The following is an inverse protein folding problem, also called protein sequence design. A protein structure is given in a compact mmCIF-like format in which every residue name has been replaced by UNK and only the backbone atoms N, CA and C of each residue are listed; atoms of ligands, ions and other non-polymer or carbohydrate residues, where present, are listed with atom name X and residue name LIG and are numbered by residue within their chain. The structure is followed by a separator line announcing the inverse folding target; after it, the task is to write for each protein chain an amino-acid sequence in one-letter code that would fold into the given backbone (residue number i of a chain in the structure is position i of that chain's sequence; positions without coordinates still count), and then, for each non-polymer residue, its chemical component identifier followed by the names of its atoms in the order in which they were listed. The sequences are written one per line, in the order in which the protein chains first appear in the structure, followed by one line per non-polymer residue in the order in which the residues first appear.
data_IF_356902904644
#
_entry.id   IF_356902904644
#
_cell.length_a   1.000
_cell.length_b   1.000
_cell.length_c   1.000
_cell.angle_alpha   90.00
_cell.angle_beta   90.00
_cell.angle_gamma   90.00
#
_symmetry.space_group_name_H-M   'P 1'
#
loop_
_entity.id
_entity.type
_entity.pdbx_description
1 polymer ?
#
# COMPACT_ATOMS: atom_id res chain seq x y z
N UNK A 1 9.22 22.89 2.60
CA UNK A 1 8.09 21.96 3.44
C UNK A 1 7.37 23.74 4.60
N UNK A 2 6.27 23.19 4.46
CA UNK A 2 5.68 24.30 5.49
C UNK A 2 5.06 23.41 6.08
N UNK A 3 5.12 24.53 7.74
CA UNK A 3 4.37 24.27 9.20
C UNK A 3 4.33 25.02 9.67
N UNK A 4 3.55 25.28 10.72
CA UNK A 4 3.33 26.39 11.23
C UNK A 4 3.63 26.78 12.99
N UNK A 5 4.47 25.41 13.43
CA UNK A 5 5.38 25.10 13.77
C UNK A 5 6.48 24.44 14.12
N UNK A 6 7.66 25.72 14.01
CA UNK A 6 8.91 25.55 14.07
C UNK A 6 9.73 24.29 14.54
N UNK A 7 8.85 23.65 15.75
CA UNK A 7 9.21 22.28 16.03
C UNK A 7 9.13 21.33 15.72
N UNK A 8 7.98 21.26 15.05
CA UNK A 8 7.33 20.42 14.19
C UNK A 8 7.96 20.69 12.71
N UNK A 9 8.85 21.76 12.55
CA UNK A 9 9.35 21.51 11.10
C UNK A 9 11.01 20.86 11.47
N UNK A 10 11.56 21.36 12.64
CA UNK A 10 12.90 20.64 13.37
C UNK A 10 12.77 18.76 13.17
N UNK A 11 11.34 18.22 13.61
CA UNK A 11 11.36 17.02 13.94
C UNK A 11 11.03 16.60 12.22
N UNK A 12 10.39 17.66 11.61
CA UNK A 12 10.23 16.51 10.10
C UNK A 12 11.72 16.69 9.17
N UNK A 13 12.38 17.77 9.77
CA UNK A 13 13.75 17.58 8.96
C UNK A 13 14.39 16.69 9.67
N UNK A 14 14.90 16.10 11.10
CA UNK A 14 15.55 15.03 11.47
C UNK A 14 14.65 13.79 11.21
N UNK A 15 13.71 13.69 10.78
CA UNK A 15 12.67 12.49 10.30
C UNK A 15 13.20 12.13 8.73
N UNK A 16 13.44 13.42 8.27
CA UNK A 16 13.32 13.08 6.33
C UNK A 16 15.25 12.90 6.38
N UNK A 17 15.95 13.38 7.12
CA UNK A 17 17.27 13.19 7.04
C UNK A 17 17.71 11.52 7.49
N UNK A 18 17.18 11.35 8.26
CA UNK A 18 17.08 9.64 8.75
C UNK A 18 16.56 8.82 7.78
N UNK A 19 15.46 9.30 7.14
CA UNK A 19 15.00 8.60 6.28
C UNK A 19 15.47 8.61 4.76
N UNK A 20 15.99 9.10 4.49
CA UNK A 20 16.89 9.35 3.36
C UNK A 20 18.09 8.86 3.44
N UNK A 21 19.07 9.06 4.29
CA UNK A 21 20.45 8.49 4.92
C UNK A 21 19.99 6.65 4.99
N UNK A 22 18.75 6.19 5.56
CA UNK A 22 18.58 4.88 5.79
C UNK A 22 18.09 4.13 4.51
N UNK A 23 17.32 5.42 3.83
CA UNK A 23 17.30 4.64 1.82
C UNK A 23 18.68 4.73 1.04
N UNK A 24 19.01 5.71 1.56
CA UNK A 24 20.41 5.89 0.51
C UNK A 24 21.17 4.29 1.13
N UNK A 25 21.82 4.17 1.82
CA UNK A 25 22.31 3.28 2.62
C UNK A 25 21.70 1.49 2.29
N UNK A 26 20.64 1.61 2.14
CA UNK A 26 20.10 0.29 0.85
C UNK A 26 20.15 0.52 -0.15
N UNK A 27 20.59 1.13 -0.53
CA UNK A 27 20.00 1.65 -2.21
C UNK A 27 19.25 1.74 -2.35
N UNK A 28 17.95 1.64 -1.89
CA UNK A 28 16.47 2.19 -2.37
C UNK A 28 16.14 3.38 -3.27
N UNK A 29 17.23 4.45 -2.90
CA UNK A 29 17.09 6.00 -3.71
C UNK A 29 18.42 5.74 -3.93
N UNK A 30 18.31 6.46 -5.24
CA UNK A 30 19.94 7.08 -5.89
C UNK A 30 19.57 8.70 -5.75
N UNK A 31 20.82 9.11 -5.00
CA UNK A 31 21.17 10.05 -4.64
C UNK A 31 22.70 10.37 -4.49
N UNK A 32 23.24 11.99 -5.01
CA UNK A 32 24.56 12.18 -5.04
C UNK A 32 24.74 12.04 -3.89
N UNK A 33 24.28 12.93 -2.86
CA UNK A 33 24.52 12.95 -1.39
C UNK A 33 23.56 13.53 -0.22
N UNK A 34 23.11 12.54 0.73
CA UNK A 34 22.01 13.41 2.23
C UNK A 34 22.13 14.57 2.15
N UNK A 35 23.09 15.21 2.18
CA UNK A 35 23.55 16.57 2.96
C UNK A 35 23.03 17.28 1.36
N UNK A 36 23.29 17.18 0.26
CA UNK A 36 22.60 18.10 -0.75
C UNK A 36 21.45 17.85 -0.82
N UNK A 37 20.88 16.61 -0.58
CA UNK A 37 19.35 16.42 -0.70
C UNK A 37 18.24 17.59 0.68
N UNK A 38 18.61 17.20 1.77
CA UNK A 38 18.17 17.68 2.54
C UNK A 38 18.31 19.18 2.77
N UNK A 39 19.30 20.09 2.26
CA UNK A 39 20.15 21.28 1.64
C UNK A 39 18.93 21.49 0.26
N UNK A 40 18.39 21.26 -0.34
CA UNK A 40 17.48 21.37 -1.36
C UNK A 40 16.30 21.56 -0.90
N UNK A 41 15.58 21.28 0.41
CA UNK A 41 14.60 21.58 1.12
C UNK A 41 14.42 22.34 1.65
N UNK A 42 13.92 23.96 1.55
CA UNK A 42 13.46 24.89 2.44
C UNK A 42 12.54 24.52 3.10
N UNK A 43 13.17 24.74 5.00
CA UNK A 43 11.95 24.76 5.90
C UNK A 43 11.34 25.96 6.22
N UNK A 44 9.99 26.27 5.97
CA UNK A 44 9.55 27.65 6.70
C UNK A 44 8.09 27.66 7.61
N UNK A 45 7.68 28.53 8.36
CA UNK A 45 6.62 28.98 8.99
C UNK A 45 5.90 29.71 7.90
N UNK A 46 6.32 30.38 7.07
CA UNK A 46 5.21 31.36 6.26
C UNK A 46 4.93 30.43 5.26
N UNK A 47 4.04 31.21 4.24
CA UNK A 47 3.76 30.67 2.88
C UNK A 47 4.24 31.73 1.95
N UNK A 48 5.63 31.97 2.05
CA UNK A 48 6.36 32.25 0.85
C UNK A 48 6.82 31.53 0.36
N UNK A 49 6.87 31.23 -1.28
CA UNK A 49 7.39 30.08 -1.99
C UNK A 49 9.20 31.28 -2.42
N UNK A 50 9.98 30.62 -3.02
CA UNK A 50 11.18 31.74 -3.45
C UNK A 50 10.41 31.87 -5.31
N UNK A 51 9.51 31.46 -5.57
CA UNK A 51 9.37 31.69 -7.18
C UNK A 51 7.27 31.35 -7.13
N UNK A 52 6.84 32.23 -7.48
CA UNK A 52 5.48 31.38 -7.82
C UNK A 52 4.82 30.80 -9.35
N UNK A 53 5.98 31.01 -10.24
CA UNK A 53 5.87 30.29 -11.13
C UNK A 53 5.83 29.42 -11.64
N UNK A 54 4.58 28.32 -12.13
CA UNK A 54 4.52 27.17 -11.93
C UNK A 54 4.57 26.33 -10.74
N UNK A 55 3.86 26.97 -9.65
CA UNK A 55 4.24 26.24 -8.69
C UNK A 55 3.15 25.39 -8.39
N UNK A 56 3.34 24.33 -7.93
CA UNK A 56 2.74 22.94 -7.11
C UNK A 56 2.31 22.97 -5.86
N UNK A 57 1.29 22.91 -4.97
CA UNK A 57 1.14 22.73 -3.65
C UNK A 57 0.25 21.83 -3.07
N UNK A 58 0.94 20.95 -2.43
CA UNK A 58 0.61 19.41 -2.34
C UNK A 58 0.19 19.50 -0.21
N UNK A 59 -0.87 20.06 -0.38
CA UNK A 59 -1.61 20.09 1.10
C UNK A 59 -1.62 18.20 1.22
N UNK A 60 -1.27 18.16 2.62
CA UNK A 60 -0.56 17.37 3.76
C UNK A 60 -0.77 16.98 4.98
N UNK A 61 -2.03 17.93 5.36
CA UNK A 61 -2.38 17.86 6.93
C UNK A 61 -2.73 17.45 7.72
N UNK A 62 -3.90 17.17 8.80
CA UNK A 62 -4.16 15.68 9.14
C UNK A 62 -5.70 15.93 8.57
N UNK A 63 -6.45 14.75 8.76
CA UNK A 63 -7.50 14.64 8.00
C UNK A 63 -8.93 15.54 8.68
N UNK A 64 -8.78 16.82 8.49
CA UNK A 64 -10.23 17.41 8.93
C UNK A 64 -10.54 18.26 7.81
N UNK A 65 -11.43 18.29 7.61
CA UNK A 65 -12.54 18.89 6.62
C UNK A 65 -12.35 20.45 7.05
N UNK A 66 -12.35 20.97 7.70
CA UNK A 66 -12.35 22.58 8.30
C UNK A 66 -11.29 23.00 8.44
N UNK A 67 -9.75 21.86 8.70
CA UNK A 67 -8.62 23.01 8.37
C UNK A 67 -8.09 22.96 6.69
N UNK A 68 -8.55 21.87 6.30
CA UNK A 68 -8.19 21.81 4.71
C UNK A 68 -8.58 22.78 3.99
N UNK A 69 -9.64 22.92 4.59
CA UNK A 69 -11.02 24.55 3.71
C UNK A 69 -10.43 25.97 4.41
N UNK A 70 -9.91 25.44 5.40
CA UNK A 70 -9.08 27.20 5.81
C UNK A 70 -7.77 27.29 5.08
N UNK A 71 -7.01 26.13 5.12
CA UNK A 71 -5.39 26.33 4.24
C UNK A 71 -6.13 26.67 2.83
N UNK A 72 -6.86 26.27 1.91
CA UNK A 72 -6.67 26.37 0.87
C UNK A 72 -7.82 27.67 0.52
N UNK A 73 -8.65 28.65 1.39
CA UNK A 73 -9.02 29.72 1.22
C UNK A 73 -8.01 30.89 1.48
N UNK A 74 -7.00 30.62 2.26
CA UNK A 74 -6.49 31.42 2.78
C UNK A 74 -4.82 31.28 1.40
N UNK A 75 -4.70 30.37 0.96
CA UNK A 75 -3.64 30.02 -0.38
C UNK A 75 -4.49 30.41 -1.76
N UNK A 76 -6.12 30.57 -2.32
CA UNK A 76 -6.68 31.61 -2.89
C UNK A 76 -6.38 32.71 -2.72
N UNK A 77 -6.53 33.37 -1.57
CA UNK A 77 -6.20 34.63 -1.13
C UNK A 77 -5.26 35.02 -1.97
N UNK A 78 -3.68 34.59 -1.26
CA UNK A 78 -2.70 34.41 -1.67
C UNK A 78 -2.38 34.65 -3.03
N UNK A 79 -2.92 33.60 -3.98
CA UNK A 79 -2.18 33.46 -5.27
C UNK A 79 -3.42 33.69 -6.07
N UNK A 80 -4.41 34.57 -6.12
CA UNK A 80 -5.60 35.24 -6.63
C UNK A 80 -5.25 35.47 -7.67
N UNK A 81 -3.98 36.34 -8.31
CA UNK A 81 -4.01 36.83 -9.51
C UNK A 81 -2.60 35.88 -10.37
N UNK A 82 -2.45 34.65 -9.99
CA UNK A 82 -1.68 33.72 -10.39
C UNK A 82 -2.07 32.70 -11.21
N UNK A 83 -2.09 32.40 -12.17
CA UNK A 83 -3.18 31.17 -13.30
C UNK A 83 -2.19 30.14 -13.03
N UNK A 84 -0.74 30.11 -13.21
CA UNK A 84 0.07 29.28 -13.10
C UNK A 84 0.21 28.15 -12.03
N UNK A 85 -0.34 28.85 -10.57
CA UNK A 85 -0.69 27.84 -9.58
C UNK A 85 -1.41 26.61 -9.36
N UNK A 86 -1.14 25.49 -9.19
CA UNK A 86 -1.72 24.30 -9.23
C UNK A 86 -2.33 24.07 -7.60
N UNK A 87 -3.06 23.70 -7.31
CA UNK A 87 -3.59 23.35 -6.01
C UNK A 87 -4.44 21.85 -5.90
N UNK A 88 -3.29 20.79 -4.71
CA UNK A 88 -3.21 19.79 -4.71
C UNK A 88 -3.59 18.74 -3.15
N UNK A 89 -4.55 18.40 -2.57
CA UNK A 89 -4.46 17.51 -1.38
C UNK A 89 -4.06 16.02 -1.47
N UNK A 90 -3.57 15.39 -0.66
CA UNK A 90 -2.71 14.20 -0.46
C UNK A 90 -4.09 13.32 -0.05
N UNK A 91 -5.32 14.04 0.54
CA UNK A 91 -5.77 13.45 1.37
C UNK A 91 -6.40 11.86 0.90
N UNK A 92 -6.48 10.95 1.60
CA UNK A 92 -6.53 9.26 1.32
C UNK A 92 -8.59 9.17 1.88
N UNK A 93 -9.51 9.79 2.38
CA UNK A 93 -10.51 9.59 3.19
C UNK A 93 -11.43 10.55 2.86
N UNK A 94 -11.31 11.71 2.61
CA UNK A 94 -12.19 12.70 2.54
C UNK A 94 -12.13 13.21 0.88
N UNK A 95 -13.29 13.33 0.20
CA UNK A 95 -13.84 13.90 -0.76
C UNK A 95 -13.02 15.25 -1.00
N UNK A 96 -11.99 14.96 -2.27
CA UNK A 96 -11.50 16.29 -2.85
C UNK A 96 -12.59 17.24 -3.14
N UNK A 97 -13.37 16.65 -3.86
CA UNK A 97 -14.21 18.24 -4.18
C UNK A 97 -14.98 18.74 -2.70
N UNK A 98 -15.31 17.98 -1.71
CA UNK A 98 -15.67 18.96 -0.39
C UNK A 98 -14.49 19.47 0.19
N UNK A 99 -13.31 19.30 -0.04
CA UNK A 99 -12.39 19.89 0.79
C UNK A 99 -12.34 21.31 -0.43
N UNK A 100 -12.33 21.46 -1.71
CA UNK A 100 -12.60 22.00 -2.82
C UNK A 100 -13.28 23.19 -2.58
N UNK A 101 -14.78 22.95 -2.21
CA UNK A 101 -15.59 23.79 -2.41
C UNK A 101 -15.34 24.96 -2.00
N UNK A 102 -14.46 25.82 -1.22
CA UNK A 102 -14.16 27.22 -0.82
C UNK A 102 -12.37 27.62 -2.03
N UNK A 103 -11.93 26.72 -2.42
CA UNK A 103 -11.03 26.95 -3.63
C UNK A 103 -11.39 27.42 -4.49
N UNK A 104 -10.91 28.76 -5.00
CA UNK A 104 -11.32 29.89 -6.17
C UNK A 104 -11.09 29.11 -7.36
N UNK A 105 -9.66 29.06 -7.64
CA UNK A 105 -9.72 28.61 -9.26
C UNK A 105 -9.82 26.98 -9.39
N UNK A 106 -11.34 26.47 -9.25
CA UNK A 106 -11.69 25.15 -9.33
C UNK A 106 -11.22 24.07 -10.43
N UNK A 107 -10.84 24.88 -11.78
CA UNK A 107 -10.19 24.37 -12.33
C UNK A 107 -8.75 23.77 -12.30
N UNK A 108 -8.19 24.41 -10.86
CA UNK A 108 -6.14 24.31 -11.22
C UNK A 108 -6.37 23.45 -9.77
N UNK A 109 -7.71 22.61 -9.53
CA UNK A 109 -7.77 21.95 -8.36
C UNK A 109 -7.86 20.78 -8.58
N UNK A 110 -7.50 19.97 -7.69
CA UNK A 110 -7.52 18.50 -7.62
C UNK A 110 -7.35 17.78 -6.23
N UNK A 111 -6.92 16.19 -6.71
CA UNK A 111 -6.08 15.12 -5.47
C UNK A 111 -4.81 14.87 -6.21
N UNK A 112 -3.79 14.29 -5.54
CA UNK A 112 -2.45 13.95 -5.82
C UNK A 112 -2.16 13.51 -4.32
N UNK A 113 -2.95 12.01 -4.34
CA UNK A 113 -2.41 10.62 -3.48
C UNK A 113 -1.20 10.26 -3.61
N UNK A 114 -0.45 10.01 -2.55
CA UNK A 114 1.02 9.49 -2.59
C UNK A 114 0.47 8.02 -1.27
N UNK A 115 1.26 6.70 -1.77
CA UNK A 115 1.64 6.06 -0.85
C UNK A 115 2.54 6.02 0.42
N UNK A 116 2.35 5.39 0.94
CA UNK A 116 3.37 5.28 2.42
C UNK A 116 4.36 4.22 2.21
N UNK A 117 5.14 3.95 2.17
CA UNK A 117 6.41 5.05 2.57
C UNK A 117 6.42 5.95 0.82
N UNK A 118 6.66 7.09 0.78
CA UNK A 118 6.06 8.07 -0.16
C UNK A 118 7.68 7.92 -1.09
N UNK A 119 9.06 7.55 -0.66
CA UNK A 119 10.00 7.71 -1.50
C UNK A 119 10.12 5.76 -2.34
N UNK A 120 9.13 5.40 -1.48
CA UNK A 120 9.86 3.49 -2.27
C UNK A 120 8.33 3.38 -3.30
N UNK A 121 7.28 3.87 -2.64
CA UNK A 121 5.75 3.49 -3.10
C UNK A 121 6.08 4.03 -5.21
N UNK A 122 5.71 3.36 -5.80
CA UNK A 122 6.04 3.95 -7.63
C UNK A 122 4.20 4.64 -7.51
N UNK A 123 3.46 4.20 -7.19
CA UNK A 123 1.98 5.01 -7.55
C UNK A 123 1.59 6.23 -7.33
N UNK A 124 0.71 6.90 -7.82
CA UNK A 124 0.13 8.31 -7.47
C UNK A 124 -1.24 8.25 -7.98
N UNK A 125 -2.26 8.61 -6.93
CA UNK A 125 -3.77 8.30 -7.82
C UNK A 125 -3.51 9.88 -8.00
N UNK A 126 -4.15 10.47 -9.39
CA UNK A 126 -4.53 11.44 -9.50
C UNK A 126 -5.56 11.78 -9.90
N UNK A 127 -6.81 12.54 -8.64
CA UNK A 127 -8.05 12.80 -8.51
C UNK A 127 -8.51 14.13 -9.58
N UNK A 128 -9.09 13.83 -10.32
CA UNK A 128 -10.68 14.99 -10.78
C UNK A 128 -11.59 15.01 -10.77
N UNK A 129 -11.83 16.47 -9.93
CA UNK A 129 -13.22 16.61 -9.47
C UNK A 129 -13.64 16.91 -10.93
N UNK A 130 -15.02 17.14 -11.10
CA UNK A 130 -15.99 17.70 -11.82
C UNK A 130 -15.42 19.66 -12.72
N UNK A 131 -14.96 19.86 -11.87
CA UNK A 131 -14.34 21.39 -12.40
C UNK A 131 -12.72 21.56 -12.97
N UNK A 132 -11.55 20.10 -12.58
CA UNK A 132 -10.60 20.07 -12.83
C UNK A 132 -10.62 19.89 -14.14
N UNK A 133 -9.51 20.93 -14.86
CA UNK A 133 -8.75 21.12 -16.28
C UNK A 133 -8.20 20.07 -16.65
N UNK A 134 -8.14 19.53 -17.91
CA UNK A 134 -7.65 18.97 -18.67
C UNK A 134 -6.08 19.45 -18.57
N UNK A 135 -5.90 20.67 -18.75
CA UNK A 135 -4.31 21.15 -18.39
C UNK A 135 -4.18 20.99 -17.09
N UNK A 136 -4.72 21.02 -15.89
CA UNK A 136 -4.25 20.57 -14.55
C UNK A 136 -4.09 18.89 -14.74
N UNK A 137 -4.50 18.18 -15.12
CA UNK A 137 -4.78 16.69 -14.90
C UNK A 137 -3.26 16.58 -15.66
N UNK A 138 -2.99 17.14 -17.17
CA UNK A 138 -1.89 17.03 -18.00
C UNK A 138 -0.59 17.26 -17.13
N UNK A 139 -0.77 18.76 -16.59
CA UNK A 139 0.57 19.02 -15.74
C UNK A 139 0.99 17.82 -14.59
N UNK A 140 -0.15 17.68 -14.39
CA UNK A 140 0.24 16.52 -12.78
C UNK A 140 0.65 15.38 -13.19
N UNK A 141 -0.03 14.58 -14.28
CA UNK A 141 0.82 13.40 -14.88
C UNK A 141 2.33 13.86 -15.21
N UNK A 142 2.51 14.89 -15.67
CA UNK A 142 3.96 15.18 -16.12
C UNK A 142 4.88 15.62 -14.70
N UNK A 143 4.56 16.19 -14.06
CA UNK A 143 5.08 16.10 -12.52
C UNK A 143 5.35 15.26 -12.06
N UNK A 144 4.68 14.08 -12.24
CA UNK A 144 4.20 12.24 -11.74
C UNK A 144 5.24 11.78 -12.20
N UNK A 145 5.39 11.88 -13.51
CA UNK A 145 6.64 11.09 -14.51
C UNK A 145 7.73 11.56 -14.49
N UNK A 146 8.25 13.18 -13.60
CA UNK A 146 9.54 13.84 -13.52
C UNK A 146 10.00 13.14 -12.13
N UNK A 147 9.15 13.07 -11.56
CA UNK A 147 9.44 11.77 -9.83
C UNK A 147 9.55 10.91 -9.74
N UNK A 148 9.80 10.36 -11.55
CA UNK A 148 10.29 8.78 -11.22
C UNK A 148 8.58 7.77 -10.67
N UNK A 149 7.53 8.46 -10.76
CA UNK A 149 5.90 7.54 -9.99
C UNK A 149 5.34 7.68 -11.71
N UNK A 150 4.21 6.70 -11.13
CA UNK A 150 3.36 6.20 -12.08
C UNK A 150 1.97 6.85 -11.31
N UNK A 151 1.81 7.70 -12.80
CA UNK A 151 0.13 8.25 -12.29
C UNK A 151 -0.84 7.90 -12.54
N UNK A 152 -1.93 7.00 -12.06
CA UNK A 152 -3.18 6.52 -12.42
C UNK A 152 -4.21 7.48 -12.23
N UNK A 153 -5.03 8.12 -13.59
CA UNK A 153 -6.03 8.73 -13.29
C UNK A 153 -7.74 8.72 -12.61
N UNK A 154 -8.30 9.30 -11.63
CA UNK A 154 -9.61 8.86 -11.60
C UNK A 154 -10.10 9.70 -10.75
N UNK A 155 -11.88 9.43 -10.24
CA UNK A 155 -12.82 10.33 -9.95
C UNK A 155 -12.80 10.67 -8.36
N UNK A 156 -13.32 11.47 -8.29
CA UNK A 156 -13.45 12.20 -6.60
C UNK A 156 -14.56 11.36 -5.83
N UNK A 157 -14.22 9.78 -6.06
CA UNK A 157 -15.25 8.58 -5.21
C UNK A 157 -14.21 7.95 -3.87
N UNK A 158 -15.35 7.57 -3.18
CA UNK A 158 -14.67 7.56 -1.73
C UNK A 158 -13.47 6.27 -1.70
N UNK A 159 -12.85 6.38 -1.71
CA UNK A 159 -11.34 5.44 -1.57
C UNK A 159 -11.06 5.36 -3.24
N UNK A 160 -10.89 6.19 -3.81
CA UNK A 160 -10.33 6.36 -5.42
C UNK A 160 -10.40 5.11 -6.24
N UNK A 161 -8.82 4.50 -6.22
CA UNK A 161 -9.20 3.44 -6.72
C UNK A 161 -8.40 2.07 -6.02
N UNK A 162 -7.25 2.70 -5.19
CA UNK A 162 -6.80 1.41 -4.58
C UNK A 162 -7.20 1.17 -2.94
N UNK A 163 -8.13 1.76 -2.63
CA UNK A 163 -8.71 1.98 -1.19
C UNK A 163 -10.11 1.25 -1.25
N UNK A 164 -10.85 1.80 -2.54
CA UNK A 164 -12.09 1.48 -3.27
C UNK A 164 -11.75 0.01 -3.35
N UNK A 165 -10.68 -0.92 -3.93
CA UNK A 165 -10.62 -2.15 -3.92
C UNK A 165 -10.61 -2.66 -2.75
N UNK A 166 -9.36 -2.13 -1.94
CA UNK A 166 -8.50 -2.58 -0.79
C UNK A 166 -9.00 -3.24 0.25
N UNK A 167 -10.10 -1.94 0.90
CA UNK A 167 -10.96 -2.04 2.04
C UNK A 167 -11.85 -3.58 1.83
N UNK A 168 -12.85 -3.55 0.45
CA UNK A 168 -13.83 -4.80 0.93
C UNK A 168 -12.85 -5.93 0.56
N UNK A 169 -11.66 -5.73 0.14
CA UNK A 169 -10.57 -7.19 -0.17
C UNK A 169 -10.17 -7.44 1.29
N UNK A 170 -10.16 -6.28 2.13
CA UNK A 170 -9.73 -6.72 3.53
C UNK A 170 -10.66 -7.51 4.55
N UNK A 171 -12.30 -6.60 4.36
CA UNK A 171 -13.51 -7.09 4.65
C UNK A 171 -13.74 -8.19 4.72
N UNK A 172 -13.89 -8.65 3.24
CA UNK A 172 -14.02 -10.36 3.35
C UNK A 172 -13.14 -11.47 3.79
N UNK A 173 -11.58 -11.50 3.78
CA UNK A 173 -10.47 -11.63 4.77
C UNK A 173 -11.35 -11.64 6.08
N UNK A 174 -11.34 -10.49 6.58
CA UNK A 174 -11.77 -10.80 7.87
C UNK A 174 -13.23 -11.99 8.27
N UNK A 175 -14.13 -11.71 7.08
CA UNK A 175 -15.66 -12.09 7.63
C UNK A 175 -15.48 -13.84 7.07
N UNK A 176 -14.24 -13.90 6.34
CA UNK A 176 -13.93 -15.43 6.08
C UNK A 176 -13.61 -16.22 8.16
N UNK A 177 -12.59 -15.37 8.52
CA UNK A 177 -12.19 -15.52 9.88
C UNK A 177 -13.26 -15.54 10.97
N UNK A 178 -14.03 -14.72 11.34
CA UNK A 178 -15.32 -14.36 11.44
C UNK A 178 -16.55 -15.57 11.49
N UNK A 179 -16.52 -16.55 10.21
CA UNK A 179 -17.55 -17.30 9.81
C UNK A 179 -16.60 -19.05 10.45
N UNK A 180 -15.32 -18.87 10.79
CA UNK A 180 -14.56 -19.82 10.94
C UNK A 180 -14.26 -20.85 9.39
N UNK A 181 -14.37 -19.99 8.33
CA UNK A 181 -13.53 -20.49 7.49
C UNK A 181 -12.15 -20.78 7.31
N UNK A 182 -11.28 -20.22 7.58
CA UNK A 182 -9.66 -20.42 7.62
C UNK A 182 -9.34 -19.57 8.95
N UNK A 183 -7.70 -20.23 8.87
CA UNK A 183 -7.31 -18.75 10.12
C UNK A 183 -6.80 -18.07 9.17
N UNK A 184 -6.23 -16.59 10.02
CA UNK A 184 -5.79 -15.98 9.51
C UNK A 184 -4.54 -15.70 8.43
N UNK A 185 -4.09 -16.58 8.98
CA UNK A 185 -2.33 -17.22 9.06
C UNK A 185 -2.35 -18.21 7.22
N UNK A 186 -3.70 -18.80 7.22
CA UNK A 186 -3.70 -19.49 6.08
C UNK A 186 -4.39 -18.61 5.47
N UNK A 187 -5.30 -17.76 5.63
CA UNK A 187 -5.47 -16.65 4.30
C UNK A 187 -4.69 -16.10 4.24
N UNK A 188 -3.21 -15.62 4.76
CA UNK A 188 -2.21 -14.77 4.17
C UNK A 188 -1.55 -15.82 3.41
N UNK A 189 -1.31 -16.87 4.25
CA UNK A 189 -0.49 -17.99 3.04
C UNK A 189 -1.11 -18.13 1.74
N UNK A 190 -2.43 -18.13 1.70
CA UNK A 190 -3.01 -18.25 0.60
C UNK A 190 -2.87 -17.27 -0.34
N UNK A 191 -3.57 -16.29 0.08
CA UNK A 191 -3.32 -14.70 -1.09
C UNK A 191 -1.24 -14.42 -1.41
N UNK A 192 -0.58 -14.87 -0.50
CA UNK A 192 0.68 -14.40 -0.93
C UNK A 192 1.22 -15.96 -2.16
N UNK A 193 0.78 -17.00 -1.81
CA UNK A 193 1.21 -17.91 -2.68
C UNK A 193 0.04 -18.39 -3.58
N UNK A 194 -0.72 -18.43 -3.51
CA UNK A 194 -1.63 -18.72 -4.53
C UNK A 194 -2.23 -17.26 -5.54
N UNK A 195 -2.34 -16.09 -4.74
CA UNK A 195 -3.02 -14.98 -5.98
C UNK A 195 -2.03 -14.33 -6.06
N UNK A 196 -0.56 -14.73 -5.38
CA UNK A 196 0.54 -13.63 -5.74
C UNK A 196 0.91 -12.41 -4.77
N UNK A 197 0.22 -12.05 -3.81
CA UNK A 197 0.45 -11.01 -3.47
C UNK A 197 1.65 -11.00 -2.34
N UNK A 198 2.68 -9.63 -2.30
CA UNK A 198 3.90 -9.61 -2.01
C UNK A 198 3.36 -9.63 0.31
N UNK A 199 2.14 -9.90 0.62
CA UNK A 199 1.62 -9.61 1.32
C UNK A 199 0.40 -10.04 1.40
N UNK A 200 0.19 -10.94 2.31
CA UNK A 200 -1.34 -11.26 3.13
C UNK A 200 -2.15 -9.82 3.38
N UNK A 201 -3.60 -10.75 3.24
CA UNK A 201 -4.61 -9.21 4.31
C UNK A 201 -4.15 -8.91 5.60
N UNK A 202 -4.14 -9.86 6.43
CA UNK A 202 -3.34 -9.76 7.96
C UNK A 202 -2.75 -9.33 8.29
N UNK A 203 -1.51 -9.01 7.18
CA UNK A 203 0.01 -8.65 7.67
C UNK A 203 -0.16 -7.18 6.93
N UNK A 204 -0.58 -7.01 6.28
CA UNK A 204 -1.13 -5.81 5.49
C UNK A 204 -2.02 -4.88 6.40
N UNK A 205 -3.13 -5.28 7.09
CA UNK A 205 -3.85 -4.75 8.43
C UNK A 205 -3.09 -4.28 9.10
N UNK A 206 -1.96 -5.13 9.61
CA UNK A 206 -1.15 -4.63 11.03
C UNK A 206 -0.21 -3.84 10.51
N UNK A 207 -0.02 -4.13 9.44
CA UNK A 207 0.85 -2.82 9.08
C UNK A 207 0.24 -1.49 8.84
N UNK A 208 -0.48 -1.21 8.38
CA UNK A 208 -1.66 -0.34 8.07
C UNK A 208 -2.10 -0.09 9.15
N UNK A 209 -2.88 -0.53 10.45
CA UNK A 209 -3.16 -0.36 11.30
C UNK A 209 -4.60 -0.44 11.73
N UNK A 210 -5.54 -1.20 12.69
CA UNK A 210 -6.37 -1.42 12.38
C UNK A 210 -7.88 -0.58 12.79
N UNK A 211 -6.80 0.60 13.72
CA UNK A 211 -7.30 1.80 14.10
C UNK A 211 -8.24 2.12 12.45
N UNK A 212 -7.00 2.80 11.63
CA UNK A 212 -7.03 3.56 10.43
C UNK A 212 -8.12 2.43 9.38
N UNK A 213 -8.10 1.02 9.29
CA UNK A 213 -9.53 0.45 8.45
C UNK A 213 -10.37 0.62 8.93
N UNK A 214 -10.27 0.75 10.51
CA UNK A 214 -12.27 0.53 11.31
C UNK A 214 -12.31 2.09 10.50
N UNK A 215 -11.52 2.90 11.26
CA UNK A 215 -11.68 4.66 10.57
C UNK A 215 -12.17 4.69 9.10
N UNK A 216 -11.90 3.95 8.19
CA UNK A 216 -12.17 4.43 7.04
C UNK A 216 -13.38 3.91 6.56
N UNK A 217 -13.93 2.08 7.11
CA UNK A 217 -14.98 1.53 7.01
C UNK A 217 -16.11 2.21 7.63
N UNK A 218 -16.38 2.48 9.03
CA UNK A 218 -17.20 3.57 9.59
C UNK A 218 -17.22 5.04 9.50
N UNK A 219 -16.04 5.28 8.30
CA UNK A 219 -16.52 7.05 7.82
C UNK A 219 -17.24 6.52 6.27
N UNK A 220 -17.62 5.31 5.71
CA UNK A 220 -18.28 5.01 4.64
C UNK A 220 -19.41 4.73 4.46
N UNK A 221 -20.10 3.93 6.13
CA UNK A 221 -20.72 3.58 6.40
C UNK A 221 -21.78 4.13 6.42
N UNK A 222 -21.41 5.55 7.54
CA UNK A 222 -22.20 7.07 7.22
C UNK A 222 -22.52 7.70 6.33
N UNK A 223 -21.79 7.67 4.96
CA UNK A 223 -22.69 7.95 3.90
C UNK A 223 -23.69 7.50 3.56
N UNK A 224 -23.91 6.63 4.20
CA UNK A 224 -25.09 5.49 3.28
C UNK A 224 -25.22 5.08 2.45
N UNK A 225 -23.90 4.65 1.45
CA UNK A 225 -24.05 4.83 0.48
C UNK A 225 -23.99 3.09 -0.16
N UNK A 226 -25.10 2.56 -1.09
CA UNK A 226 -25.27 0.89 -1.29
C UNK A 226 -24.18 1.01 -2.04
N UNK A 227 -23.66 1.50 -2.92
CA UNK A 227 -22.45 0.78 -3.79
C UNK A 227 -20.74 1.29 -2.92
N UNK A 228 -21.11 1.11 -1.39
CA UNK A 228 -20.19 0.53 -0.82
C UNK A 228 -20.22 -0.41 -0.34
N UNK A 229 -19.55 -1.52 -0.96
CA UNK A 229 -20.02 -3.17 0.16
C UNK A 229 -18.63 -3.12 1.32
N UNK A 230 -19.11 -2.38 2.12
CA UNK A 230 -18.26 -2.63 3.21
C UNK A 230 -18.82 -2.58 4.36
N UNK A 231 -18.38 -3.06 5.59
CA UNK A 231 -19.36 -4.07 6.70
C UNK A 231 -18.66 -3.96 8.23
N UNK A 232 -19.52 -3.66 9.30
CA UNK A 232 -18.85 -3.50 10.62
C UNK A 232 -18.14 -4.68 10.84
N UNK A 233 -17.26 -4.97 11.78
CA UNK A 233 -16.44 -6.32 12.33
C UNK A 233 -16.82 -6.25 13.67
N UNK A 234 -17.21 -6.79 14.17
CA UNK A 234 -17.02 -6.60 15.77
C UNK A 234 -15.76 -7.55 16.48
N UNK A 235 -15.26 -8.02 15.47
CA UNK A 235 -13.84 -8.91 15.88
C UNK A 235 -12.84 -7.73 16.02
N UNK A 236 -12.69 -6.73 14.47
CA UNK A 236 -11.76 -5.72 14.13
C UNK A 236 -12.37 -4.64 15.55
N UNK A 237 -13.84 -4.34 16.09
CA UNK A 237 -13.74 -3.39 17.06
C UNK A 237 -13.21 -4.07 18.45
N UNK A 238 -13.31 -5.23 18.76
CA UNK A 238 -12.67 -5.96 19.87
C UNK A 238 -11.07 -5.96 19.96
N UNK A 239 -10.67 -5.84 18.65
CA UNK A 239 -9.30 -5.81 18.81
C UNK A 239 -8.87 -4.58 18.75
N UNK A 240 -9.55 -3.31 18.54
CA UNK A 240 -9.15 -2.16 17.98
C UNK A 240 -9.36 -1.43 19.57
N UNK A 241 -11.02 -1.94 20.48
CA UNK A 241 -10.56 -1.57 22.15
C UNK A 241 -9.64 -2.17 22.90
N UNK A 242 -8.96 -3.26 22.79
CA UNK A 242 -7.55 -4.02 23.07
C UNK A 242 -6.66 -3.48 23.39
N UNK A 243 -6.58 -2.07 22.23
CA UNK A 243 -5.33 -1.47 21.37
C UNK A 243 -4.36 -2.66 20.75
N UNK A 244 -5.21 -3.35 20.33
CA UNK A 244 -4.46 -4.42 18.96
C UNK A 244 -4.36 -3.88 17.70
N UNK A 245 -3.26 -2.82 17.65
CA UNK A 245 -3.62 -1.74 16.74
C UNK A 245 -2.30 -2.62 15.16
N UNK A 246 -2.02 -3.72 15.79
CA UNK A 246 -0.56 -4.04 14.73
C UNK A 246 1.10 -3.52 14.85
N UNK A 247 1.43 -3.44 13.91
CA UNK A 247 3.09 -2.94 14.33
C UNK A 247 3.05 -1.99 15.03
N UNK A 248 2.25 -0.69 14.98
CA UNK A 248 2.70 0.44 15.78
C UNK A 248 2.15 0.08 17.62
N UNK A 249 1.89 -0.76 17.36
CA UNK A 249 1.28 -1.35 19.33
C UNK A 249 1.79 -2.18 19.37
N UNK A 250 2.83 -3.25 18.36
CA UNK A 250 3.27 -4.16 18.78
C UNK A 250 2.35 -5.86 18.85
N UNK A 251 1.12 -5.44 18.13
CA UNK A 251 0.44 -6.72 18.26
C UNK A 251 -0.95 -6.16 17.31
N UNK A 252 -1.26 -7.12 16.93
CA UNK A 252 -2.93 -6.85 15.70
C UNK A 252 -3.07 -8.30 15.83
N UNK A 253 -3.40 -8.89 14.28
CA UNK A 253 -3.52 -10.28 14.45
C UNK A 253 -2.24 -10.83 14.32
N UNK A 254 -0.73 -10.79 14.23
CA UNK A 254 0.18 -11.60 14.47
C UNK A 254 1.32 -10.53 15.87
N UNK A 255 1.76 -11.29 16.53
CA UNK A 255 2.30 -10.32 17.28
C UNK A 255 4.21 -9.99 17.53
N UNK A 256 4.29 -8.67 17.13
CA UNK A 256 5.89 -7.89 16.06
C UNK A 256 5.70 -7.71 18.02
N UNK A 257 6.23 -8.42 19.23
CA UNK A 257 6.78 -8.01 20.48
C UNK A 257 7.70 -8.88 20.62
N UNK A 258 7.67 -10.56 20.28
CA UNK A 258 9.14 -11.35 20.24
C UNK A 258 9.49 -10.79 19.28
N UNK A 259 10.73 -10.43 19.45
CA UNK A 259 11.63 -10.62 18.10
C UNK A 259 11.81 -11.89 16.98
N UNK A 260 11.50 -11.93 15.35
CA UNK A 260 11.84 -13.23 15.16
C UNK A 260 13.19 -13.50 15.57
N UNK A 261 13.29 -14.82 16.38
CA UNK A 261 13.79 -15.72 16.05
C UNK A 261 13.56 -16.20 14.74
N UNK A 262 14.70 -15.54 13.95
CA UNK A 262 15.04 -16.00 12.62
C UNK A 262 14.24 -17.64 12.47
N UNK A 263 13.14 -18.37 11.70
CA UNK A 263 13.18 -19.29 11.71
C UNK A 263 14.35 -19.77 10.99
N UNK A 264 15.25 -20.54 11.40
CA UNK A 264 16.12 -21.24 10.62
C UNK A 264 15.48 -21.66 9.38
N UNK A 265 15.60 -21.13 8.30
CA UNK A 265 15.06 -21.67 7.19
C UNK A 265 15.27 -23.01 6.91
N UNK A 266 14.21 -24.23 6.64
CA UNK A 266 14.48 -25.67 7.58
C UNK A 266 15.33 -26.35 7.39
N UNK A 267 16.16 -26.40 8.11
CA UNK A 267 17.15 -27.37 8.34
C UNK A 267 16.68 -28.10 6.74
N UNK A 268 17.65 -28.58 5.26
CA UNK A 268 17.92 -29.22 4.23
C UNK A 268 17.47 -30.43 4.50
N UNK A 269 16.63 -31.17 4.41
CA UNK A 269 16.61 -32.43 5.16
C UNK A 269 17.64 -33.28 4.57
N UNK A 270 18.38 -33.98 5.59
CA UNK A 270 20.07 -34.08 5.39
C UNK A 270 20.12 -35.53 4.74
N UNK A 271 19.92 -35.55 3.09
CA UNK A 271 20.67 -36.19 2.49
C UNK A 271 21.87 -36.24 2.77
N UNK A 272 21.93 -37.16 4.11
CA UNK A 272 23.50 -37.45 4.23
C UNK A 272 24.42 -38.27 3.13
N UNK A 273 23.88 -38.64 1.97
CA UNK A 273 24.82 -39.02 0.69
C UNK A 273 24.89 -38.10 -0.54
N UNK A 274 26.26 -38.27 -1.29
CA UNK A 274 25.76 -37.46 -2.03
C UNK A 274 25.46 -38.28 -3.36
N UNK A 275 24.18 -37.93 -4.53
CA UNK A 275 23.64 -38.81 -5.51
C UNK A 275 25.10 -39.34 -6.32
N UNK A 276 24.78 -40.16 -5.96
CA UNK A 276 26.13 -41.11 -6.66
C UNK A 276 25.98 -40.69 -8.38
N UNK A 277 27.38 -40.60 -8.38
CA UNK A 277 27.65 -39.62 -10.14
C UNK A 277 26.97 -40.86 -11.23
N UNK A 278 26.15 -41.92 -11.31
CA UNK A 278 25.75 -42.79 -11.88
C UNK A 278 24.68 -42.63 -12.70
N UNK A 279 24.15 -41.48 -12.13
CA UNK A 279 22.66 -41.01 -12.55
C UNK A 279 22.38 -40.63 -13.54
N UNK A 280 22.44 -41.70 -14.78
CA UNK A 280 22.44 -41.40 -16.61
C UNK A 280 21.15 -41.14 -16.84
N UNK A 281 19.97 -40.66 -16.45
CA UNK A 281 19.22 -40.33 -16.93
C UNK A 281 18.37 -38.94 -17.28
N UNK A 282 18.29 -38.68 -18.49
CA UNK A 282 17.77 -37.59 -18.99
C UNK A 282 16.55 -36.73 -18.04
N UNK A 283 16.74 -35.52 -17.91
CA UNK A 283 15.63 -34.74 -17.26
C UNK A 283 14.87 -34.63 -18.10
N UNK A 284 13.37 -35.16 -17.89
CA UNK A 284 12.45 -34.74 -18.74
C UNK A 284 11.88 -33.00 -18.84
N UNK A 285 11.22 -32.63 -20.39
CA UNK A 285 11.77 -31.14 -20.21
C UNK A 285 10.18 -30.55 -19.42
N UNK A 286 9.42 -31.11 -18.51
CA UNK A 286 8.80 -30.17 -17.75
C UNK A 286 8.26 -30.60 -16.40
N UNK A 287 9.31 -30.28 -15.80
CA UNK A 287 9.09 -30.34 -14.56
C UNK A 287 9.00 -29.24 -13.98
N UNK A 288 7.74 -28.06 -13.53
CA UNK A 288 7.86 -26.84 -13.30
C UNK A 288 6.53 -27.33 -12.38
N UNK A 289 6.81 -27.86 -10.81
CA UNK A 289 5.63 -27.83 -10.26
C UNK A 289 6.62 -28.33 -8.92
N UNK A 290 6.68 -27.09 -7.84
CA UNK A 290 5.82 -27.39 -6.26
C UNK A 290 5.67 -28.36 -5.15
N UNK A 291 6.06 -30.21 -5.76
CA UNK A 291 5.23 -31.64 -5.07
C UNK A 291 6.34 -32.03 -4.90
N UNK A 292 7.04 -31.83 -4.28
CA UNK A 292 8.16 -33.56 -4.06
C UNK A 292 7.65 -33.64 -2.39
N UNK A 293 6.85 -35.00 -2.38
CA UNK A 293 7.07 -35.86 -1.30
C UNK A 293 7.13 -37.14 -2.34
N UNK A 294 7.97 -37.85 -1.20
CA UNK A 294 8.77 -38.77 -1.52
C UNK A 294 7.41 -40.38 -1.80
N UNK A 295 6.19 -39.55 -1.70
CA UNK A 295 5.35 -40.83 -2.46
C UNK A 295 4.34 -40.12 -3.16
N UNK A 296 4.79 -39.26 -3.79
CA UNK A 296 3.98 -38.46 -4.81
C UNK A 296 3.33 -39.93 -6.34
N UNK A 297 2.36 -40.14 -6.45
CA UNK A 297 1.90 -40.90 -7.18
C UNK A 297 1.35 -39.93 -8.25
N UNK A 298 1.95 -40.04 -9.86
CA UNK A 298 1.00 -39.13 -10.96
C UNK A 298 -0.07 -40.15 -11.20
N UNK A 299 -1.28 -38.89 -10.96
CA UNK A 299 -2.39 -39.49 -11.45
C UNK A 299 -2.82 -39.07 -12.94
N UNK A 300 -2.86 -40.55 -13.38
CA UNK A 300 -3.22 -40.67 -15.10
C UNK A 300 -5.04 -40.48 -15.41
N UNK A 301 -5.14 -40.07 -16.69
CA UNK A 301 -6.46 -39.98 -17.09
C UNK A 301 -7.32 -41.27 -16.78
N UNK A 302 -8.15 -41.26 -15.95
CA UNK A 302 -9.09 -42.50 -15.43
C UNK A 302 -9.09 -43.21 -14.29
N UNK A 303 -8.35 -42.36 -13.49
CA UNK A 303 -8.34 -42.67 -12.26
C UNK A 303 -7.02 -44.05 -11.52
N UNK A 304 -6.49 -43.93 -12.59
CA UNK A 304 -5.19 -44.49 -12.87
C UNK A 304 -3.75 -44.04 -11.62
N UNK A 305 -2.73 -44.85 -11.64
CA UNK A 305 -1.32 -44.52 -11.12
C UNK A 305 -0.14 -44.91 -12.26
N UNK A 306 0.62 -43.57 -12.05
CA UNK A 306 1.89 -44.65 -13.21
C UNK A 306 2.98 -44.93 -12.02
N UNK A 307 3.04 -46.07 -12.09
CA UNK A 307 4.00 -46.94 -11.76
C UNK A 307 5.68 -46.63 -12.57
N UNK A 308 6.54 -45.95 -11.43
CA UNK A 308 7.82 -45.03 -11.50
C UNK A 308 8.87 -45.61 -11.82
N UNK A 309 8.42 -47.35 -11.66
CA UNK A 309 10.05 -48.03 -12.42
C UNK A 309 9.35 -48.69 -14.22
N UNK A 310 8.06 -48.67 -14.43
CA UNK A 310 7.73 -49.04 -15.30
C UNK A 310 7.16 -48.15 -16.51
N UNK A 311 7.14 -47.03 -15.88
CA UNK A 311 6.04 -45.66 -17.16
C UNK A 311 5.09 -45.66 -17.29
N UNK A 312 4.00 -47.27 -17.12
CA UNK A 312 2.79 -47.13 -17.34
C UNK A 312 1.61 -46.67 -16.17
N UNK A 313 0.34 -46.44 -17.14
CA UNK A 313 -0.36 -46.09 -16.07
C UNK A 313 -1.43 -47.98 -15.41
N UNK A 314 -1.45 -47.77 -14.08
CA UNK A 314 -2.21 -48.80 -13.70
C UNK A 314 -2.96 -48.88 -12.82
N UNK A 315 -4.38 -49.72 -12.46
CA UNK A 315 -5.12 -49.20 -11.38
C UNK A 315 -4.41 -49.35 -9.98
N UNK A 316 -5.60 -48.38 -8.91
CA UNK A 316 -4.73 -48.43 -8.03
C UNK A 316 -4.58 -49.21 -6.83
N UNK A 317 -5.53 -50.72 -7.82
CA UNK A 317 -5.60 -51.91 -6.53
C UNK A 317 -4.39 -52.53 -7.07
N UNK A 318 -3.12 -51.99 -7.75
CA UNK A 318 -2.19 -52.89 -8.36
C UNK A 318 -0.95 -52.21 -8.03
N UNK A 319 -1.14 -51.00 -6.99
CA UNK A 319 0.14 -50.39 -6.47
C UNK A 319 -0.08 -50.59 -4.74
#
# INVERSE_FOLDING_TARGET
MRNVNEKQLEIARKAIQKSVEKLHQKKAIQIESVDKTINSINFSTKTEPKSDENLLIVEAVPELLDVKRKIFAALNEQFKGNDSVIFVTNTSSLSVQEIGVKVGPQERYGGLHFFNPVPLMKLVEIIKNVTTSQQTVDALKEFVADIGKVGVLCKDTPGFIVNRLLIPYSGEAVRMVERGDATFEDIDIAMKLGAGYPMGPFELMDMTGLDTGKFVVESWLAMNDPTLNVQRSELVNKMVSEGKLGRKTGKGWYDYTKKKMRRKEGKQCGCQNPCPATCKRPKPPTCNSFWCNPNCYLVCSGGQVLDTKTGKCKPLSEC
#
